data_IF_271952376874
#
_entry.id   IF_271952376874
#
_cell.length_a   1.000
_cell.length_b   1.000
_cell.length_c   1.000
_cell.angle_alpha   90.00
_cell.angle_beta   90.00
_cell.angle_gamma   90.00
#
_symmetry.space_group_name_H-M   'P 1'
#
loop_
_entity.id
_entity.type
_entity.pdbx_description
1 polymer ?
#
# COMPACT_ATOMS: atom_id res chain seq x y z
N UNK A 1 -18.02 37.28 10.18
CA UNK A 1 -19.07 37.35 10.46
C UNK A 1 -19.83 35.89 9.47
N UNK A 2 -19.26 34.82 9.22
CA UNK A 2 -19.37 33.49 8.75
C UNK A 2 -20.22 32.40 9.62
N UNK A 3 -20.10 33.08 11.25
CA UNK A 3 -20.32 31.63 12.14
C UNK A 3 -21.57 31.52 12.52
N UNK A 4 -22.78 32.19 11.85
CA UNK A 4 -24.17 32.42 12.69
C UNK A 4 -25.26 31.34 11.59
N UNK A 5 -24.59 30.68 10.80
CA UNK A 5 -25.55 29.89 9.65
C UNK A 5 -25.73 28.70 10.45
N UNK A 6 -24.42 27.97 11.05
CA UNK A 6 -24.41 26.35 11.50
C UNK A 6 -25.03 26.35 12.61
N UNK A 7 -25.28 27.37 13.69
CA UNK A 7 -25.53 27.45 15.44
C UNK A 7 -27.50 27.14 15.07
N UNK A 8 -28.31 28.00 13.86
CA UNK A 8 -29.81 27.77 13.90
C UNK A 8 -29.96 26.82 13.81
N UNK A 9 -29.46 24.99 13.36
CA UNK A 9 -30.14 23.94 13.36
C UNK A 9 -29.52 23.06 14.69
N UNK A 10 -28.80 23.60 15.60
CA UNK A 10 -28.51 23.20 17.00
C UNK A 10 -29.28 23.08 18.15
N UNK A 11 -30.49 23.93 18.07
CA UNK A 11 -31.09 24.49 18.77
C UNK A 11 -32.21 23.41 18.98
N UNK A 12 -32.47 22.32 18.13
CA UNK A 12 -34.00 21.70 18.03
C UNK A 12 -33.68 19.94 18.84
N UNK A 13 -32.27 20.20 19.29
CA UNK A 13 -31.65 18.77 19.55
C UNK A 13 -32.31 18.89 21.27
N UNK A 14 -33.73 17.95 21.62
CA UNK A 14 -34.52 17.42 22.88
C UNK A 14 -34.19 15.94 22.97
N UNK A 15 -33.91 15.77 24.05
CA UNK A 15 -33.96 14.25 24.68
C UNK A 15 -35.10 14.31 24.91
N UNK A 16 -35.73 12.95 24.27
CA UNK A 16 -37.33 12.74 23.86
C UNK A 16 -37.56 12.35 25.53
N UNK A 17 -36.96 11.94 26.27
CA UNK A 17 -37.14 11.16 27.58
C UNK A 17 -37.31 12.47 28.88
N UNK A 18 -36.44 13.56 29.08
CA UNK A 18 -36.29 14.43 30.27
C UNK A 18 -36.37 15.58 29.25
N UNK A 19 -36.88 15.74 27.89
CA UNK A 19 -37.16 17.21 27.19
C UNK A 19 -36.25 18.38 27.45
N UNK A 20 -34.78 17.76 27.80
CA UNK A 20 -34.11 19.04 27.99
C UNK A 20 -33.48 19.12 26.88
N UNK A 21 -33.69 20.65 26.55
CA UNK A 21 -32.81 21.03 25.01
C UNK A 21 -31.09 21.30 25.31
N UNK A 22 -30.19 20.96 24.05
CA UNK A 22 -28.84 21.38 24.16
C UNK A 22 -28.77 23.01 24.74
N UNK A 23 -29.65 24.06 24.59
CA UNK A 23 -29.83 25.09 24.76
C UNK A 23 -29.63 25.77 26.26
N UNK A 24 -30.29 24.95 26.81
CA UNK A 24 -30.30 24.89 28.25
C UNK A 24 -29.01 24.52 29.69
N UNK A 25 -28.50 23.66 28.93
CA UNK A 25 -26.91 23.12 29.20
C UNK A 25 -26.65 22.55 28.35
N UNK A 26 -25.11 23.49 27.87
CA UNK A 26 -23.86 22.89 26.65
C UNK A 26 -23.36 21.87 26.62
N UNK A 27 -22.74 21.82 28.11
CA UNK A 27 -22.11 20.26 28.47
C UNK A 27 -22.58 19.34 28.43
N UNK A 28 -24.40 19.00 27.83
CA UNK A 28 -24.77 17.98 27.94
C UNK A 28 -24.65 17.33 26.62
N UNK A 29 -23.95 15.79 26.25
CA UNK A 29 -23.78 15.34 25.78
C UNK A 29 -24.83 14.25 25.11
N UNK A 30 -25.04 13.96 23.68
CA UNK A 30 -26.17 13.02 23.23
C UNK A 30 -25.43 12.12 22.84
N UNK A 31 -25.87 10.59 23.92
CA UNK A 31 -25.04 9.34 23.20
C UNK A 31 -26.39 9.02 22.09
N UNK A 32 -25.96 8.19 21.61
CA UNK A 32 -26.36 6.78 20.42
C UNK A 32 -26.00 5.84 20.52
N UNK A 33 -27.05 4.78 20.40
CA UNK A 33 -26.90 3.36 20.60
C UNK A 33 -27.18 2.90 19.12
N UNK A 34 -26.36 1.86 18.33
CA UNK A 34 -26.27 1.55 17.45
C UNK A 34 -27.38 0.65 16.69
N UNK A 35 -27.94 -0.08 17.91
CA UNK A 35 -29.33 -1.03 17.30
C UNK A 35 -30.38 -0.10 17.19
N UNK A 36 -30.87 1.21 17.92
CA UNK A 36 -32.29 2.12 17.83
C UNK A 36 -31.92 3.14 16.79
N UNK A 37 -30.51 4.06 17.08
CA UNK A 37 -30.30 4.91 16.43
C UNK A 37 -31.32 5.90 17.16
N UNK A 38 -31.36 5.91 18.10
CA UNK A 38 -32.65 7.21 19.11
C UNK A 38 -30.95 8.13 19.87
N UNK A 39 -31.15 9.57 19.66
CA UNK A 39 -30.87 10.30 20.88
C UNK A 39 -31.18 10.33 21.97
N UNK A 40 -30.41 10.30 23.07
CA UNK A 40 -30.62 10.17 24.47
C UNK A 40 -29.61 10.97 25.31
N UNK A 41 -29.96 11.74 26.29
CA UNK A 41 -28.82 12.54 27.38
C UNK A 41 -28.35 11.44 28.10
N UNK A 42 -26.91 11.62 28.21
CA UNK A 42 -26.01 10.86 29.24
C UNK A 42 -26.57 10.85 30.48
N UNK A 43 -27.54 11.69 31.50
CA UNK A 43 -28.51 11.65 32.48
C UNK A 43 -29.30 10.47 32.36
N UNK A 44 -29.79 10.60 31.18
CA UNK A 44 -31.41 10.12 31.03
C UNK A 44 -30.32 8.39 30.75
N UNK A 45 -29.59 8.29 30.26
CA UNK A 45 -28.81 6.80 29.53
C UNK A 45 -28.21 6.19 31.23
N UNK A 46 -27.82 7.16 31.91
CA UNK A 46 -27.34 6.54 33.49
C UNK A 46 -28.29 6.22 34.14
N UNK A 47 -29.72 6.96 34.06
CA UNK A 47 -30.81 6.74 35.20
C UNK A 47 -31.78 5.35 34.59
N UNK A 48 -31.54 4.94 33.44
CA UNK A 48 -32.42 3.81 32.68
C UNK A 48 -32.06 2.63 32.71
N UNK A 49 -30.31 3.03 32.36
CA UNK A 49 -29.42 1.45 31.86
C UNK A 49 -28.94 1.42 33.34
N UNK A 50 -28.88 2.04 34.28
CA UNK A 50 -28.23 1.82 35.93
C UNK A 50 -28.89 0.42 36.13
N UNK A 51 -29.89 0.48 36.27
CA UNK A 51 -31.00 -0.94 36.87
C UNK A 51 -31.16 -2.16 36.03
N UNK A 52 -29.80 -2.33 34.58
CA UNK A 52 -29.90 -3.17 34.30
C UNK A 52 -30.16 -3.25 32.53
N UNK A 53 -30.13 -4.19 31.94
CA UNK A 53 -30.90 -3.98 30.44
C UNK A 53 -32.02 -3.38 30.37
N UNK A 54 -32.68 -2.57 29.94
CA UNK A 54 -33.75 -2.18 29.58
C UNK A 54 -34.00 -2.06 28.01
N UNK A 55 -35.69 -1.70 27.65
CA UNK A 55 -35.86 -1.32 26.23
C UNK A 55 -36.00 -0.41 26.04
N UNK A 56 -35.51 0.33 25.08
CA UNK A 56 -35.68 1.62 24.51
C UNK A 56 -36.84 2.38 24.86
N UNK A 57 -36.94 3.86 25.60
CA UNK A 57 -38.30 4.33 26.29
C UNK A 57 -38.85 5.22 24.70
N UNK A 58 -38.26 5.14 24.10
CA UNK A 58 -38.67 5.89 22.55
C UNK A 58 -40.02 5.02 21.99
N UNK A 59 -40.90 5.64 21.47
CA UNK A 59 -42.18 5.39 20.82
C UNK A 59 -42.07 4.51 19.62
N UNK A 60 -42.03 3.55 19.42
CA UNK A 60 -41.65 2.49 18.65
C UNK A 60 -40.71 2.04 18.34
N UNK A 61 -39.46 1.93 19.39
CA UNK A 61 -38.37 1.06 19.73
C UNK A 61 -38.60 0.19 20.90
N UNK A 62 -39.31 -1.03 20.78
CA UNK A 62 -39.00 -2.06 21.84
C UNK A 62 -37.51 -2.82 21.62
N UNK A 63 -36.39 -2.31 21.57
CA UNK A 63 -34.93 -3.68 21.45
C UNK A 63 -34.18 -3.05 23.01
N UNK A 64 -33.61 -4.16 23.26
CA UNK A 64 -33.46 -4.58 24.25
C UNK A 64 -31.58 -3.76 24.25
N UNK A 65 -31.62 -2.54 24.84
CA UNK A 65 -29.74 -1.80 25.18
C UNK A 65 -29.44 -2.37 26.32
N UNK A 66 -27.76 -1.43 26.10
CA UNK A 66 -27.30 -1.97 27.46
C UNK A 66 -26.15 -0.68 27.35
N UNK A 67 -25.83 -0.24 28.74
CA UNK A 67 -25.47 0.99 28.66
C UNK A 67 -23.61 1.19 28.15
N UNK A 68 -23.04 -0.41 27.74
CA UNK A 68 -21.58 0.01 27.45
C UNK A 68 -21.78 0.30 25.76
N UNK A 69 -23.21 -0.31 25.42
CA UNK A 69 -23.24 0.13 23.80
C UNK A 69 -23.61 1.45 23.44
N UNK A 70 -23.95 2.21 24.25
CA UNK A 70 -23.48 3.33 23.64
C UNK A 70 -21.91 4.91 23.48
N UNK A 71 -22.75 5.21 21.93
CA UNK A 71 -21.22 5.49 21.71
C UNK A 71 -21.76 7.32 21.90
N UNK A 72 -20.66 8.04 21.80
CA UNK A 72 -20.98 9.98 21.58
C UNK A 72 -20.95 10.12 20.21
N UNK A 73 -22.45 10.90 19.87
CA UNK A 73 -22.46 11.13 18.27
C UNK A 73 -20.96 12.13 17.39
N UNK A 74 -20.63 11.61 16.35
CA UNK A 74 -19.69 11.94 15.85
C UNK A 74 -20.63 13.02 14.60
N UNK A 75 -21.50 12.42 14.31
CA UNK A 75 -22.27 13.51 13.01
C UNK A 75 -23.49 13.88 13.50
N UNK A 76 -23.79 14.56 12.92
CA UNK A 76 -25.64 15.40 13.32
C UNK A 76 -26.41 14.50 12.52
N UNK A 77 -26.53 14.17 11.62
CA UNK A 77 -27.36 13.28 11.17
C UNK A 77 -27.12 11.92 11.61
N UNK A 78 -28.05 11.56 11.58
CA UNK A 78 -28.39 9.68 11.80
C UNK A 78 -28.21 8.84 10.94
N UNK A 79 -28.57 9.52 10.20
CA UNK A 79 -28.71 8.14 8.70
C UNK A 79 -27.23 8.45 8.28
N UNK A 80 -26.42 9.35 8.17
CA UNK A 80 -24.83 9.29 7.99
C UNK A 80 -24.43 8.37 9.14
N UNK A 81 -24.27 8.25 10.01
CA UNK A 81 -24.15 7.47 11.47
C UNK A 81 -24.75 6.46 10.73
N UNK A 82 -25.60 5.98 10.57
CA UNK A 82 -26.19 4.52 10.16
C UNK A 82 -24.96 3.70 9.25
N UNK A 83 -25.35 4.84 8.16
CA UNK A 83 -24.28 4.47 6.77
C UNK A 83 -22.88 4.01 7.45
N UNK A 84 -22.43 4.52 7.94
CA UNK A 84 -21.00 4.73 8.48
C UNK A 84 -20.70 3.44 9.54
N UNK A 85 -21.66 3.34 9.79
CA UNK A 85 -21.35 1.62 10.83
C UNK A 85 -22.11 0.38 9.99
N UNK A 86 -23.04 0.73 9.50
CA UNK A 86 -23.13 -0.38 8.42
C UNK A 86 -21.48 -0.92 7.34
N UNK A 87 -20.45 0.68 6.94
CA UNK A 87 -20.24 0.40 5.92
C UNK A 87 -18.68 -0.04 6.89
N UNK A 88 -18.54 0.54 8.02
CA UNK A 88 -17.38 0.01 8.81
C UNK A 88 -17.51 -1.66 8.95
N UNK A 89 -19.17 -2.22 9.10
CA UNK A 89 -19.10 -3.62 9.42
C UNK A 89 -18.95 -4.39 8.09
N UNK A 90 -19.67 -4.08 7.05
CA UNK A 90 -19.12 -4.42 5.85
C UNK A 90 -17.53 -4.25 5.61
N UNK A 91 -17.18 -3.53 5.26
CA UNK A 91 -15.41 -3.29 5.07
C UNK A 91 -14.77 -4.40 6.36
N UNK A 92 -14.91 -4.41 7.91
CA UNK A 92 -14.56 -5.71 8.23
C UNK A 92 -14.84 -6.64 8.06
N UNK A 93 -15.32 -7.31 7.80
CA UNK A 93 -16.06 -8.48 6.96
C UNK A 93 -15.14 -8.95 5.34
N UNK A 94 -15.45 -7.95 4.46
CA UNK A 94 -14.77 -7.60 3.26
C UNK A 94 -13.61 -7.25 2.80
N UNK A 95 -12.54 -7.56 4.10
CA UNK A 95 -11.46 -6.68 3.97
C UNK A 95 -10.31 -7.23 3.34
N UNK A 96 -10.54 -7.37 1.79
CA UNK A 96 -9.54 -8.43 0.90
C UNK A 96 -8.80 -7.06 0.40
N UNK A 97 -7.22 -7.06 -0.11
CA UNK A 97 -6.35 -6.39 -0.69
C UNK A 97 -6.33 -6.59 -2.21
N UNK A 98 -6.17 -5.33 -2.87
CA UNK A 98 -5.53 -5.83 -4.03
C UNK A 98 -4.40 -6.31 -4.65
N UNK A 99 -4.14 -6.86 -3.82
CA UNK A 99 -2.65 -7.82 -4.21
C UNK A 99 -3.23 -9.20 -4.33
N UNK A 100 -4.04 -9.45 -3.65
CA UNK A 100 -4.85 -11.26 -3.54
C UNK A 100 -5.38 -11.11 -5.12
N UNK A 101 -5.39 -10.45 -5.94
CA UNK A 101 -6.53 -10.29 -7.68
C UNK A 101 -5.52 -9.82 -8.02
N UNK A 102 -6.08 -11.50 -9.36
CA UNK A 102 -5.24 -11.37 -10.29
C UNK A 102 -5.04 -10.06 -11.74
N UNK A 103 -6.33 -9.61 -11.26
CA UNK A 103 -6.36 -8.41 -11.89
C UNK A 103 -6.78 -7.13 -11.99
N UNK A 104 -6.79 -6.02 -11.81
CA UNK A 104 -6.94 -4.87 -11.58
C UNK A 104 -8.57 -4.61 -11.65
N UNK A 105 -9.28 -5.49 -12.58
CA UNK A 105 -10.56 -5.06 -13.31
C UNK A 105 -11.68 -5.85 -12.24
N UNK A 106 -10.53 -7.07 -11.55
CA UNK A 106 -11.93 -8.15 -10.71
C UNK A 106 -11.44 -7.22 -9.23
N UNK A 107 -10.84 -6.42 -9.04
CA UNK A 107 -10.59 -5.87 -7.62
C UNK A 107 -11.59 -4.82 -7.83
N UNK A 108 -12.07 -4.13 -8.65
CA UNK A 108 -12.78 -3.14 -9.31
C UNK A 108 -14.29 -3.48 -8.97
N UNK A 109 -14.26 -4.34 -9.86
CA UNK A 109 -15.68 -5.14 -9.83
C UNK A 109 -15.89 -5.89 -8.53
N UNK A 110 -15.03 -6.02 -7.51
CA UNK A 110 -15.47 -6.13 -5.92
C UNK A 110 -15.63 -5.06 -5.24
N UNK A 111 -15.31 -4.24 -5.07
CA UNK A 111 -15.60 -3.05 -4.43
C UNK A 111 -16.85 -2.70 -4.87
N UNK A 112 -17.27 -2.44 -6.55
CA UNK A 112 -18.81 -2.01 -6.95
C UNK A 112 -19.57 -3.24 -5.91
N UNK A 113 -19.26 -4.60 -6.18
CA UNK A 113 -19.99 -5.58 -5.13
C UNK A 113 -19.98 -5.20 -4.00
N UNK A 114 -19.03 -4.55 -3.16
CA UNK A 114 -18.98 -4.43 -1.60
C UNK A 114 -20.13 -2.65 -1.69
N UNK A 115 -19.76 -2.27 -2.11
CA UNK A 115 -20.68 -0.68 -1.99
C UNK A 115 -22.30 -0.87 -2.63
N UNK A 116 -22.70 -1.90 -3.95
CA UNK A 116 -23.54 -2.63 -4.06
C UNK A 116 -24.41 -3.30 -2.53
N UNK A 117 -23.44 -4.04 -2.05
CA UNK A 117 -24.34 -4.65 -0.83
C UNK A 117 -24.50 -3.56 0.37
N UNK A 118 -23.40 -2.68 0.55
CA UNK A 118 -23.66 -1.18 1.63
C UNK A 118 -24.83 -0.38 0.84
N UNK A 119 -24.99 -0.14 -0.26
CA UNK A 119 -26.05 0.52 -0.40
C UNK A 119 -27.61 -0.31 -0.61
N UNK A 120 -27.67 -1.54 -0.46
CA UNK A 120 -28.81 -2.63 -0.46
C UNK A 120 -28.83 -2.45 1.26
N UNK A 121 -28.06 -2.41 2.36
CA UNK A 121 -28.60 -2.20 3.55
C UNK A 121 -28.80 -1.09 3.99
N UNK A 122 -27.95 -0.08 3.48
CA UNK A 122 -28.40 1.24 3.91
C UNK A 122 -30.23 1.96 3.50
N UNK A 123 -30.58 1.48 2.54
CA UNK A 123 -31.59 1.85 1.43
C UNK A 123 -32.83 0.71 2.33
N UNK A 124 -32.36 -0.36 2.82
CA UNK A 124 -33.36 -1.36 3.52
C UNK A 124 -34.07 -2.23 2.34
N UNK A 125 -33.09 -2.67 1.40
CA UNK A 125 -33.72 -3.35 0.41
C UNK A 125 -33.01 -4.88 0.01
N UNK A 126 -33.86 -5.68 0.43
CA UNK A 126 -33.48 -7.05 0.37
C UNK A 126 -32.26 -7.22 1.61
N UNK A 127 -32.40 -7.10 2.83
CA UNK A 127 -31.87 -6.57 3.85
C UNK A 127 -31.27 -8.78 4.24
N UNK A 128 -32.71 -9.39 3.79
CA UNK A 128 -32.21 -10.83 4.23
C UNK A 128 -31.14 -11.87 3.67
N UNK A 129 -31.48 -11.09 2.58
CA UNK A 129 -30.50 -12.08 0.83
C UNK A 129 -29.11 -11.58 0.96
N UNK A 130 -28.55 -9.78 1.41
CA UNK A 130 -27.72 -9.55 1.43
C UNK A 130 -26.82 -9.76 2.97
N UNK A 131 -27.82 -10.42 4.28
CA UNK A 131 -27.22 -10.67 5.36
C UNK A 131 -26.61 -12.18 5.40
N UNK A 132 -27.41 -12.94 4.26
CA UNK A 132 -27.22 -14.19 4.08
C UNK A 132 -26.23 -14.43 3.64
N UNK A 133 -25.99 -13.79 2.36
CA UNK A 133 -24.89 -13.50 1.77
C UNK A 133 -23.45 -13.17 2.50
N UNK A 134 -23.29 -12.16 3.55
CA UNK A 134 -22.68 -11.73 3.99
C UNK A 134 -22.44 -12.57 5.49
N UNK A 135 -23.20 -13.74 5.89
CA UNK A 135 -22.91 -14.71 6.25
C UNK A 135 -21.96 -15.83 6.14
N UNK A 136 -22.45 -16.58 4.67
CA UNK A 136 -21.93 -17.50 4.40
C UNK A 136 -20.23 -16.92 4.00
N UNK A 137 -20.17 -15.81 3.27
CA UNK A 137 -18.86 -15.33 3.06
C UNK A 137 -18.00 -15.44 4.10
N UNK A 138 -18.46 -14.48 5.80
CA UNK A 138 -17.81 -14.42 6.47
C UNK A 138 -17.54 -15.59 7.63
N UNK A 139 -18.42 -16.84 7.13
CA UNK A 139 -17.91 -18.28 7.47
C UNK A 139 -16.96 -18.86 6.68
N UNK A 140 -17.02 -18.68 4.92
CA UNK A 140 -15.96 -19.51 4.47
C UNK A 140 -14.69 -18.59 4.48
N UNK A 141 -14.81 -17.60 4.59
CA UNK A 141 -13.43 -16.79 4.85
C UNK A 141 -12.90 -15.79 6.48
N UNK A 142 -13.27 -16.88 7.05
CA UNK A 142 -12.82 -16.43 8.35
C UNK A 142 -11.32 -15.81 9.13
N UNK A 143 -10.56 -17.46 8.28
CA UNK A 143 -9.47 -17.80 8.29
C UNK A 143 -8.53 -16.18 7.36
N UNK A 144 -8.97 -16.14 6.42
CA UNK A 144 -8.28 -14.83 5.14
C UNK A 144 -8.67 -13.92 5.92
N UNK A 145 -10.00 -13.83 6.71
CA UNK A 145 -10.52 -12.09 7.51
C UNK A 145 -9.38 -11.57 8.77
N UNK A 146 -9.09 -12.83 9.61
CA UNK A 146 -8.03 -12.59 10.76
C UNK A 146 -6.35 -12.66 10.06
N UNK A 147 -6.23 -13.00 8.87
CA UNK A 147 -4.78 -12.60 8.32
C UNK A 147 -4.68 -11.36 8.23
N UNK A 148 -5.76 -11.08 7.57
CA UNK A 148 -5.57 -9.69 7.13
C UNK A 148 -5.87 -8.30 7.99
N UNK A 149 -6.84 -8.43 8.97
CA UNK A 149 -7.02 -7.94 10.27
C UNK A 149 -5.85 -8.11 10.96
N UNK A 150 -4.75 -9.13 11.03
CA UNK A 150 -3.80 -9.19 11.79
C UNK A 150 -2.29 -8.39 10.93
N UNK A 151 -2.42 -8.56 9.44
CA UNK A 151 -1.63 -7.54 8.71
C UNK A 151 -2.13 -6.03 9.31
N UNK A 152 -3.37 -5.61 9.08
CA UNK A 152 -3.50 -4.63 9.45
C UNK A 152 -2.90 -4.02 10.54
N UNK A 153 -3.44 -4.57 11.67
CA UNK A 153 -3.53 -4.26 12.99
C UNK A 153 -1.44 -3.82 13.21
N UNK A 154 -0.91 -4.97 12.68
CA UNK A 154 0.66 -5.03 12.44
C UNK A 154 1.05 -3.56 11.64
N UNK A 155 0.58 -3.17 11.46
CA UNK A 155 1.01 -2.07 9.97
C UNK A 155 0.08 -0.87 10.86
N UNK A 156 -0.89 -1.05 11.51
CA UNK A 156 -1.17 0.35 12.24
C UNK A 156 -0.24 0.45 13.39
N UNK A 157 0.40 -0.59 13.90
CA UNK A 157 1.36 -0.71 15.43
C UNK A 157 2.30 -0.05 14.83
N UNK A 158 2.94 -0.17 13.83
CA UNK A 158 4.61 0.23 12.96
C UNK A 158 4.04 1.45 13.14
N UNK A 159 2.86 2.08 12.41
CA UNK A 159 3.16 3.35 11.84
C UNK A 159 2.71 4.19 13.20
N UNK A 160 2.22 3.85 14.00
CA UNK A 160 1.79 4.34 15.60
C UNK A 160 3.25 4.38 15.71
N UNK A 161 4.13 3.53 16.65
CA UNK A 161 5.70 3.52 17.05
C UNK A 161 6.37 4.75 16.45
N UNK A 162 6.11 4.40 15.18
CA UNK A 162 6.88 5.45 14.52
C UNK A 162 6.44 6.99 14.59
N UNK A 163 5.44 7.15 14.09
CA UNK A 163 4.94 8.48 14.81
C UNK A 163 4.85 8.80 16.39
N UNK A 164 5.23 7.50 17.22
CA UNK A 164 5.92 8.27 18.43
C UNK A 164 7.37 8.17 18.44
N UNK A 165 8.17 7.77 17.82
CA UNK A 165 9.41 7.73 17.98
C UNK A 165 9.46 9.32 17.17
N UNK A 166 9.47 9.81 15.75
CA UNK A 166 9.17 11.52 15.54
C UNK A 166 8.84 12.04 16.25
N UNK A 167 7.64 12.25 17.41
CA UNK A 167 7.40 12.90 18.62
C UNK A 167 8.14 13.01 19.60
N UNK A 168 8.88 11.96 19.86
CA UNK A 168 9.94 12.04 20.77
C UNK A 168 11.17 12.45 20.34
N UNK A 169 11.41 12.47 19.44
CA UNK A 169 12.96 13.03 18.69
C UNK A 169 12.48 14.95 18.32
N UNK A 170 11.06 14.94 18.11
CA UNK A 170 10.98 16.27 18.09
C UNK A 170 10.95 16.82 19.35
N UNK A 171 10.10 16.35 20.44
CA UNK A 171 10.51 16.31 22.16
C UNK A 171 12.11 16.67 22.41
N UNK A 172 12.77 16.38 22.16
CA UNK A 172 14.70 16.27 22.14
C UNK A 172 14.65 16.78 22.37
N UNK A 173 14.48 17.35 20.78
CA UNK A 173 15.15 18.82 19.99
C UNK A 173 14.84 20.04 20.43
N UNK A 174 13.40 19.91 21.56
CA UNK A 174 13.16 20.91 21.79
C UNK A 174 13.59 21.25 22.97
N UNK A 175 13.95 20.23 23.72
CA UNK A 175 14.72 20.66 24.85
C UNK A 175 15.93 20.29 24.90
N UNK A 176 16.60 20.04 23.80
CA UNK A 176 18.29 20.35 23.85
C UNK A 176 18.03 21.76 23.35
N UNK A 177 17.24 22.39 22.83
CA UNK A 177 17.44 23.62 22.00
C UNK A 177 17.14 24.90 23.51
N UNK A 178 16.34 24.43 24.41
CA UNK A 178 16.20 25.09 25.49
C UNK A 178 17.14 24.88 26.52
N UNK A 179 18.05 23.91 26.82
CA UNK A 179 19.19 23.73 27.23
C UNK A 179 20.64 24.39 26.82
N UNK A 180 20.73 24.57 25.69
CA UNK A 180 21.63 25.02 25.07
C UNK A 180 21.16 26.64 25.40
N UNK A 181 20.23 27.32 25.41
CA UNK A 181 19.94 28.40 25.72
C UNK A 181 20.14 28.87 27.32
N UNK A 182 19.48 27.86 28.26
CA UNK A 182 20.03 28.43 29.01
C UNK A 182 21.76 28.23 29.67
N UNK A 183 22.01 26.96 28.88
CA UNK A 183 23.68 27.05 29.19
C UNK A 183 24.69 28.17 29.03
N UNK A 184 23.99 28.84 27.76
CA UNK A 184 24.92 29.54 27.14
C UNK A 184 24.21 31.24 27.84
N UNK A 185 22.93 31.33 28.20
CA UNK A 185 22.87 32.41 29.49
C UNK A 185 23.30 32.35 31.02
N UNK A 186 23.58 30.85 31.18
CA UNK A 186 24.75 30.54 32.25
C UNK A 186 26.03 31.01 32.48
N UNK A 187 26.83 30.78 30.92
CA UNK A 187 28.23 31.24 30.69
C UNK A 187 28.06 32.75 30.61
N UNK A 188 27.15 33.65 29.84
CA UNK A 188 27.34 34.51 29.97
C UNK A 188 27.43 35.58 30.81
N UNK A 189 26.71 34.90 31.78
CA UNK A 189 27.02 35.79 33.37
C UNK A 189 28.26 35.13 33.98
N UNK A 190 28.35 34.02 34.21
CA UNK A 190 29.99 33.61 34.81
C UNK A 190 31.00 34.52 34.13
N UNK A 191 30.75 34.92 32.73
CA UNK A 191 31.98 35.30 31.94
C UNK A 191 31.75 36.95 32.70
N UNK A 192 30.45 37.26 32.78
CA UNK A 192 30.38 38.55 33.57
C UNK A 192 30.80 39.18 34.76
N UNK A 193 30.48 37.57 35.67
CA UNK A 193 30.94 37.68 37.13
C UNK A 193 32.59 38.00 37.19
N UNK A 194 32.96 36.77 35.99
CA UNK A 194 34.75 36.54 36.32
C UNK A 194 35.28 37.76 35.57
N UNK A 195 34.38 39.05 35.15
CA UNK A 195 35.42 40.01 34.47
C UNK A 195 35.08 40.85 35.39
N UNK A 196 34.05 41.33 36.30
CA UNK A 196 33.93 42.06 37.20
C UNK A 196 34.27 41.91 38.44
N UNK A 197 34.76 40.38 38.64
CA UNK A 197 35.64 39.89 39.94
C UNK A 197 37.19 40.31 39.29
N UNK A 198 37.50 40.07 38.48
CA UNK A 198 38.71 40.92 37.64
C UNK A 198 38.93 42.35 37.72
N UNK A 199 37.85 42.97 37.53
CA UNK A 199 37.98 44.57 37.71
C UNK A 199 38.30 44.58 39.36
N UNK A 200 37.57 44.18 40.36
CA UNK A 200 37.71 44.35 41.40
C UNK A 200 38.73 44.03 42.22
N UNK A 201 39.48 42.99 41.68
CA UNK A 201 40.80 42.69 41.92
C UNK A 201 42.31 43.76 41.59
N UNK A 202 41.97 44.44 40.26
CA UNK A 202 42.66 44.66 40.01
C UNK A 202 42.92 46.51 40.25
N UNK A 203 43.72 46.94 39.97
CA UNK A 203 44.37 48.42 40.48
C UNK A 203 43.46 49.19 39.28
N UNK A 204 43.47 50.84 39.37
CA UNK A 204 42.86 51.65 38.30
C UNK A 204 43.76 51.59 37.37
N UNK A 205 44.62 51.81 37.56
CA UNK A 205 45.91 51.40 36.22
C UNK A 205 45.79 50.33 35.13
N UNK A 206 45.28 49.09 36.04
CA UNK A 206 45.08 47.88 35.30
C UNK A 206 44.20 47.85 34.81
N UNK A 207 42.87 48.51 34.88
CA UNK A 207 41.47 48.04 34.21
C UNK A 207 41.41 48.71 32.74
N UNK A 208 42.88 49.60 32.21
CA UNK A 208 42.22 49.98 30.82
C UNK A 208 43.12 48.40 29.97
N UNK A 209 43.91 47.83 30.63
CA UNK A 209 44.50 46.74 30.10
C UNK A 209 43.67 45.69 30.24
N UNK A 210 42.71 45.43 31.36
CA UNK A 210 41.79 44.18 31.41
C UNK A 210 40.99 44.59 30.28
N UNK A 211 40.65 46.02 30.35
CA UNK A 211 39.26 45.77 29.25
C UNK A 211 39.79 45.95 27.59
N UNK A 212 41.21 45.71 27.17
CA UNK A 212 41.37 45.84 26.14
C UNK A 212 41.64 44.44 25.54
N UNK A 213 42.25 43.35 26.55
CA UNK A 213 42.81 42.31 26.67
C UNK A 213 41.50 41.33 26.74
N UNK A 214 40.51 41.41 27.36
CA UNK A 214 38.94 41.15 27.21
C UNK A 214 38.28 41.08 25.80
N UNK A 215 38.44 42.46 24.88
CA UNK A 215 38.24 42.54 23.65
C UNK A 215 38.63 41.65 22.99
N UNK A 216 39.76 41.34 23.20
CA UNK A 216 40.85 40.43 21.93
C UNK A 216 40.53 39.11 22.37
N UNK A 217 40.24 38.53 23.75
CA UNK A 217 39.44 37.18 24.00
C UNK A 217 37.93 36.81 23.10
N UNK A 218 37.79 38.16 23.70
CA UNK A 218 35.70 37.92 22.93
C UNK A 218 36.05 37.90 21.67
N UNK A 219 36.72 38.76 20.69
CA UNK A 219 36.58 38.73 19.58
C UNK A 219 37.70 36.97 19.13
N UNK A 220 38.46 36.56 19.63
CA UNK A 220 38.86 34.94 19.16
C UNK A 220 38.03 34.09 19.41
N UNK A 221 37.20 33.93 20.90
CA UNK A 221 36.15 33.10 21.40
C UNK A 221 35.09 33.13 20.31
N UNK A 222 34.75 34.51 19.52
CA UNK A 222 33.81 34.60 18.57
C UNK A 222 34.40 34.11 17.22
N UNK A 223 34.92 33.91 16.61
CA UNK A 223 35.74 33.56 15.21
C UNK A 223 35.88 31.59 15.61
N UNK A 224 36.24 31.42 17.14
CA UNK A 224 36.65 29.77 16.86
C UNK A 224 35.06 29.05 17.12
N UNK A 225 33.97 29.60 17.50
CA UNK A 225 32.66 29.13 17.92
C UNK A 225 31.78 28.83 16.17
N UNK A 226 32.28 30.07 15.29
CA UNK A 226 31.86 30.18 13.86
C UNK A 226 32.13 28.88 13.19
N UNK A 227 33.55 28.68 13.34
CA UNK A 227 34.05 27.08 12.91
C UNK A 227 33.56 26.08 13.49
N UNK A 228 33.60 25.81 14.98
CA UNK A 228 32.61 24.91 15.29
C UNK A 228 31.49 24.52 14.74
N UNK A 229 30.90 25.61 14.84
CA UNK A 229 29.23 25.75 13.61
C UNK A 229 29.34 25.02 12.83
N UNK A 230 30.39 25.76 11.54
CA UNK A 230 30.43 25.13 10.51
C UNK A 230 30.48 24.11 10.48
N UNK A 231 31.76 23.32 11.01
CA UNK A 231 31.80 21.76 10.96
C UNK A 231 30.58 20.61 11.26
N UNK A 232 30.04 21.65 12.74
CA UNK A 232 29.00 20.56 12.72
C UNK A 232 27.83 20.46 11.69
N UNK A 233 27.60 22.03 11.27
CA UNK A 233 26.58 21.92 10.12
C UNK A 233 26.95 20.71 8.80
N UNK A 234 28.10 21.00 8.78
CA UNK A 234 28.54 20.11 7.39
C UNK A 234 28.42 18.61 7.81
N UNK A 235 28.76 17.99 9.01
CA UNK A 235 28.49 16.78 9.35
C UNK A 235 27.11 16.63 9.48
N UNK A 236 26.48 17.24 10.22
CA UNK A 236 24.87 16.67 9.99
C UNK A 236 24.65 16.32 8.87
N UNK A 237 25.02 17.55 7.41
CA UNK A 237 24.42 17.54 6.31
C UNK A 237 25.22 16.32 5.49
N UNK A 238 26.35 15.65 6.03
CA UNK A 238 26.49 14.46 5.35
C UNK A 238 25.78 13.42 5.67
N UNK A 239 25.16 13.09 6.98
CA UNK A 239 24.52 12.12 7.68
C UNK A 239 23.21 11.87 7.33
N UNK A 240 22.61 13.17 6.75
CA UNK A 240 21.46 12.76 6.11
C UNK A 240 21.54 12.61 4.58
N UNK A 241 22.34 12.36 4.02
CA UNK A 241 22.59 12.33 2.77
C UNK A 241 22.50 10.33 2.19
N UNK A 242 23.38 9.96 3.63
CA UNK A 242 23.59 8.65 3.79
C UNK A 242 22.27 7.74 3.97
N UNK A 243 21.17 8.48 4.94
CA UNK A 243 19.83 7.32 4.73
C UNK A 243 19.06 7.26 3.98
N UNK A 244 19.58 7.98 2.66
CA UNK A 244 18.38 7.95 1.35
C UNK A 244 18.61 6.76 0.63
N UNK A 245 20.12 6.07 1.07
CA UNK A 245 20.60 4.65 0.16
C UNK A 245 20.01 3.59 0.70
N UNK A 246 19.21 3.28 2.02
CA UNK A 246 18.66 2.28 2.58
C UNK A 246 17.44 2.04 2.23
N UNK A 247 16.79 2.76 1.73
CA UNK A 247 15.10 3.04 1.39
C UNK A 247 14.25 2.01 0.45
N UNK A 248 15.86 0.63 -0.63
CA UNK A 248 15.44 0.19 -1.57
C UNK A 248 15.62 -1.28 -1.14
N UNK A 249 15.47 -1.76 -0.25
CA UNK A 249 15.88 -3.34 -0.02
C UNK A 249 15.16 -4.39 1.10
N UNK A 250 13.30 -4.08 0.56
CA UNK A 250 13.12 -5.16 1.59
C UNK A 250 11.51 -5.73 0.84
N UNK A 251 12.16 -6.72 -0.12
CA UNK A 251 10.88 -7.49 -0.08
C UNK A 251 10.77 -9.00 0.86
N UNK A 252 9.41 -8.84 1.69
CA UNK A 252 9.18 -10.13 2.12
C UNK A 252 7.78 -10.76 1.25
N UNK A 253 8.11 -11.88 1.00
CA UNK A 253 6.86 -12.55 0.86
C UNK A 253 6.77 -14.40 1.66
N UNK A 254 4.86 -13.66 2.24
CA UNK A 254 4.29 -15.09 3.15
C UNK A 254 3.01 -15.67 2.49
N UNK A 255 2.92 -16.98 2.18
CA UNK A 255 2.20 -17.86 2.44
C UNK A 255 0.37 -17.63 2.72
N UNK A 256 -0.18 -17.92 1.53
CA UNK A 256 -2.06 -17.44 1.47
C UNK A 256 -2.92 -18.95 2.09
N UNK A 257 -4.14 -18.09 2.23
CA UNK A 257 -5.05 -18.88 2.48
C UNK A 257 -6.25 -19.25 1.04
N UNK A 258 -7.05 -20.09 1.03
CA UNK A 258 -8.05 -20.68 0.06
C UNK A 258 -9.01 -20.09 -0.62
N UNK A 259 -9.26 -20.38 -1.83
CA UNK A 259 -10.27 -19.66 -2.59
C UNK A 259 -11.92 -20.14 -2.30
N UNK A 260 -12.59 -18.79 -1.96
CA UNK A 260 -13.80 -19.12 -1.83
C UNK A 260 -14.68 -18.17 -3.22
N UNK A 261 -15.79 -19.09 -3.63
CA UNK A 261 -16.25 -18.62 -4.56
C UNK A 261 -17.44 -17.74 -4.74
N UNK A 262 -17.53 -17.00 -3.81
CA UNK A 262 -17.88 -15.66 -3.81
C UNK A 262 -17.51 -14.26 -4.43
N UNK A 263 -16.26 -14.89 -4.65
CA UNK A 263 -15.26 -13.29 -5.54
C UNK A 263 -14.33 -14.02 -6.73
N UNK A 264 -14.43 -12.99 -7.38
CA UNK A 264 -14.10 -14.24 -9.24
C UNK A 264 -12.28 -13.21 -8.96
N UNK A 265 -11.38 -13.64 -9.49
CA UNK A 265 -10.24 -13.65 -9.44
C UNK A 265 -9.14 -13.72 -8.36
N UNK A 266 -9.61 -14.06 -7.58
CA UNK A 266 -8.55 -14.16 -6.66
C UNK A 266 -6.79 -14.62 -7.54
N UNK A 267 -5.91 -14.49 -6.75
CA UNK A 267 -4.32 -14.79 -7.33
C UNK A 267 -4.57 -16.09 -6.91
N UNK A 268 -4.71 -16.91 -8.05
CA UNK A 268 -4.51 -18.55 -7.71
C UNK A 268 -2.74 -18.58 -7.76
N UNK A 269 -2.13 -19.33 -6.49
CA UNK A 269 -0.87 -18.93 -5.85
C UNK A 269 0.13 -20.52 -6.62
N UNK A 270 0.78 -20.17 -7.89
CA UNK A 270 1.63 -20.75 -8.73
C UNK A 270 2.50 -21.26 -7.48
N UNK A 271 2.56 -22.67 -6.73
CA UNK A 271 3.13 -23.12 -6.28
C UNK A 271 4.14 -24.00 -7.17
N UNK A 272 5.69 -23.43 -7.15
CA UNK A 272 6.55 -23.31 -7.73
C UNK A 272 6.43 -25.48 -7.96
N UNK A 273 6.83 -25.09 -9.40
CA UNK A 273 6.95 -26.82 -10.08
C UNK A 273 7.95 -27.45 -8.99
N UNK A 274 7.97 -28.87 -8.26
CA UNK A 274 8.91 -29.36 -7.83
C UNK A 274 10.18 -29.43 -8.71
N UNK A 275 11.47 -29.42 -8.46
CA UNK A 275 12.34 -29.17 -9.38
C UNK A 275 12.87 -30.50 -9.88
N UNK A 276 12.51 -30.50 -11.37
CA UNK A 276 12.14 -31.80 -11.83
C UNK A 276 13.84 -33.17 -11.14
N UNK A 277 14.16 -34.29 -11.12
CA UNK A 277 15.00 -34.70 -10.99
C UNK A 277 16.12 -35.09 -11.62
N UNK A 278 17.23 -34.47 -10.97
CA UNK A 278 18.29 -34.28 -11.55
C UNK A 278 18.55 -35.23 -13.18
N UNK A 279 18.62 -34.83 -14.07
CA UNK A 279 18.58 -35.69 -15.75
C UNK A 279 19.95 -35.54 -15.66
N UNK A 280 21.25 -36.64 -15.83
CA UNK A 280 22.76 -36.57 -15.87
C UNK A 280 22.87 -36.06 -17.17
N UNK A 281 21.80 -35.90 -18.55
CA UNK A 281 22.33 -36.00 -19.97
C UNK A 281 21.29 -34.53 -20.61
N UNK A 282 20.92 -33.78 -19.23
CA UNK A 282 20.24 -32.44 -19.87
C UNK A 282 19.44 -33.24 -20.84
N UNK A 283 18.41 -34.00 -21.08
CA UNK A 283 17.53 -34.19 -22.01
C UNK A 283 18.04 -34.98 -23.51
N UNK A 284 19.90 -35.15 -23.71
CA UNK A 284 20.29 -35.57 -24.72
C UNK A 284 19.63 -37.20 -24.67
N UNK A 285 18.94 -37.32 -25.95
CA UNK A 285 18.55 -39.01 -25.74
C UNK A 285 18.82 -38.91 -27.02
N UNK A 286 19.83 -40.15 -27.33
CA UNK A 286 20.60 -40.93 -27.97
C UNK A 286 19.63 -40.93 -29.49
N UNK A 287 19.85 -41.04 -31.19
CA UNK A 287 19.06 -40.91 -32.37
C UNK A 287 18.15 -39.78 -31.86
N UNK A 288 17.58 -39.00 -31.17
CA UNK A 288 16.38 -37.64 -31.31
C UNK A 288 16.84 -36.86 -31.22
N UNK A 289 16.64 -36.28 -33.19
CA UNK A 289 16.94 -34.88 -33.28
C UNK A 289 16.02 -34.05 -33.14
N UNK A 290 16.06 -32.32 -33.03
CA UNK A 290 15.15 -32.07 -32.23
C UNK A 290 14.24 -31.46 -33.62
N UNK A 291 14.75 -31.49 -34.88
CA UNK A 291 13.71 -30.94 -36.07
C UNK A 291 12.83 -32.05 -36.53
N UNK A 292 13.39 -33.22 -36.75
CA UNK A 292 13.08 -34.21 -37.36
C UNK A 292 13.20 -36.08 -36.90
N UNK A 293 11.61 -36.87 -36.79
CA UNK A 293 12.23 -38.16 -36.11
C UNK A 293 12.19 -38.99 -37.40
N UNK A 294 13.22 -39.46 -37.28
CA UNK A 294 13.86 -40.60 -38.48
C UNK A 294 12.84 -41.96 -38.33
N UNK A 295 12.09 -42.42 -39.26
CA UNK A 295 10.92 -43.23 -39.44
C UNK A 295 12.03 -44.49 -39.59
N UNK A 296 11.91 -45.22 -39.67
CA UNK A 296 12.78 -47.16 -39.75
C UNK A 296 12.40 -47.63 -41.30
N UNK A 297 11.42 -47.13 -41.82
CA UNK A 297 11.39 -47.64 -43.27
C UNK A 297 10.49 -46.11 -43.84
N UNK A 298 11.50 -45.87 -45.08
CA UNK A 298 10.76 -44.95 -46.45
C UNK A 298 10.53 -45.67 -47.58
N UNK A 299 9.57 -45.83 -48.24
CA UNK A 299 8.77 -46.25 -49.18
C UNK A 299 9.58 -45.71 -50.47
N UNK A 300 10.28 -46.40 -50.77
CA UNK A 300 11.12 -46.47 -52.17
C UNK A 300 11.51 -47.31 -53.21
N UNK A 301 11.31 -46.95 -54.46
CA UNK A 301 11.67 -48.32 -55.44
C UNK A 301 13.12 -48.17 -55.51
N UNK A 302 14.01 -47.55 -55.09
CA UNK A 302 15.48 -47.65 -55.28
C UNK A 302 15.94 -48.40 -54.22
N UNK A 303 15.61 -47.77 -52.69
CA UNK A 303 15.92 -48.45 -51.23
C UNK A 303 15.49 -49.97 -51.20
N UNK A 304 14.38 -50.18 -51.80
CA UNK A 304 13.64 -51.32 -51.73
C UNK A 304 14.76 -52.65 -52.03
N UNK A 305 15.34 -52.96 -53.05
CA UNK A 305 16.17 -54.00 -53.52
C UNK A 305 17.03 -53.90 -52.62
N UNK A 306 18.04 -52.48 -52.16
CA UNK A 306 18.69 -52.37 -51.74
C UNK A 306 19.42 -52.81 -50.11
N UNK A 307 17.82 -52.68 -49.17
CA UNK A 307 17.29 -53.92 -48.43
C UNK A 307 17.36 -54.87 -48.05
N UNK A 308 17.30 -55.27 -49.41
CA UNK A 308 17.02 -56.94 -49.37
C UNK A 308 18.43 -57.79 -49.81
N UNK A 309 19.49 -57.15 -50.67
CA UNK A 309 20.41 -57.01 -51.17
C UNK A 309 21.77 -57.45 -49.58
N UNK A 310 22.07 -58.47 -49.29
CA UNK A 310 23.19 -59.39 -48.63
C UNK A 310 24.56 -58.92 -48.94
N UNK A 311 24.58 -58.49 -49.97
CA UNK A 311 26.12 -57.61 -50.64
C UNK A 311 26.42 -56.51 -49.94
N UNK A 312 25.21 -55.70 -50.16
CA UNK A 312 25.24 -54.04 -49.33
C UNK A 312 25.64 -53.83 -48.20
N UNK A 313 24.72 -55.02 -47.22
CA UNK A 313 24.60 -54.72 -45.55
C UNK A 313 25.92 -55.71 -45.30
N UNK A 314 26.48 -56.22 -46.02
CA UNK A 314 27.89 -56.66 -45.82
C UNK A 314 29.13 -55.60 -45.90
N UNK A 315 28.96 -54.75 -47.09
CA UNK A 315 29.63 -53.84 -47.34
C UNK A 315 29.23 -52.89 -45.96
N UNK A 316 28.44 -52.61 -44.50
CA UNK A 316 28.22 -51.63 -43.33
C UNK A 316 27.48 -50.55 -44.37
N UNK A 317 27.10 -50.49 -45.00
CA UNK A 317 26.10 -49.65 -45.62
C UNK A 317 24.81 -49.70 -44.68
N UNK A 318 24.45 -48.98 -43.80
CA UNK A 318 23.24 -48.48 -43.28
C UNK A 318 22.07 -47.32 -43.61
N UNK A 319 21.40 -48.42 -43.77
CA UNK A 319 19.88 -47.37 -44.20
C UNK A 319 19.30 -46.29 -43.57
N UNK A 320 19.73 -46.40 -42.21
CA UNK A 320 19.41 -45.17 -41.47
C UNK A 320 19.84 -43.80 -41.24
N UNK A 321 21.33 -44.33 -41.46
CA UNK A 321 22.49 -43.62 -41.97
C UNK A 321 22.13 -42.28 -43.52
N UNK A 322 21.82 -43.41 -44.40
CA UNK A 322 21.71 -42.53 -45.46
C UNK A 322 19.93 -41.73 -45.51
N UNK A 323 18.82 -42.57 -44.52
CA UNK A 323 17.63 -41.58 -44.13
C UNK A 323 18.01 -40.13 -44.01
N UNK A 324 18.91 -40.40 -42.77
CA UNK A 324 19.37 -39.06 -41.77
C UNK A 324 20.14 -38.39 -42.81
N UNK A 325 21.02 -38.57 -43.76
CA UNK A 325 21.65 -37.55 -44.47
C UNK A 325 20.78 -37.15 -45.49
N UNK A 326 19.88 -37.87 -46.19
CA UNK A 326 19.23 -37.42 -47.32
C UNK A 326 17.80 -36.41 -47.00
N UNK A 327 17.74 -36.20 -45.97
CA UNK A 327 16.50 -35.59 -44.77
C UNK A 327 17.23 -34.57 -44.95
N UNK A 328 18.63 -34.71 -44.36
CA UNK A 328 19.77 -32.98 -43.78
C UNK A 328 19.94 -32.21 -45.10
N UNK A 329 20.13 -32.99 -46.55
CA UNK A 329 20.69 -32.80 -47.23
C UNK A 329 19.51 -31.85 -48.31
N UNK A 330 18.07 -32.57 -48.40
CA UNK A 330 16.53 -31.92 -48.61
C UNK A 330 16.32 -30.87 -48.26
N UNK A 331 16.45 -30.70 -46.63
CA UNK A 331 16.07 -29.48 -45.83
C UNK A 331 17.01 -28.39 -45.78
N UNK A 332 18.38 -28.95 -46.05
CA UNK A 332 19.36 -27.71 -46.16
C UNK A 332 19.62 -27.23 -47.56
N UNK A 333 19.33 -27.55 -48.14
CA UNK A 333 19.15 -27.46 -49.90
C UNK A 333 17.46 -26.20 -49.76
N UNK A 334 16.83 -26.43 -49.25
CA UNK A 334 15.47 -25.29 -48.82
C UNK A 334 15.62 -23.95 -48.26
N UNK A 335 17.19 -23.68 -48.26
CA UNK A 335 17.23 -22.20 -47.37
C UNK A 335 16.49 -20.78 -47.91
N UNK A 336 14.97 -21.48 -47.66
CA UNK A 336 14.49 -20.36 -47.59
C UNK A 336 14.07 -20.03 -45.86
N UNK A 337 15.07 -19.50 -45.05
CA UNK A 337 14.38 -18.75 -43.40
C UNK A 337 13.06 -18.57 -43.40
N UNK A 338 11.94 -19.52 -43.03
CA UNK A 338 10.93 -18.38 -43.23
C UNK A 338 11.13 -17.63 -41.42
N UNK A 339 11.81 -17.79 -40.65
CA UNK A 339 11.79 -16.50 -39.56
C UNK A 339 12.50 -15.13 -39.88
N UNK A 340 13.32 -15.46 -40.69
CA UNK A 340 13.58 -14.32 -41.59
C UNK A 340 12.80 -13.23 -42.70
N UNK A 341 12.67 -14.38 -43.46
CA UNK A 341 11.36 -13.79 -44.19
C UNK A 341 10.01 -13.37 -43.53
N UNK A 342 9.52 -13.50 -42.29
CA UNK A 342 8.48 -13.30 -41.53
C UNK A 342 9.56 -11.95 -40.86
N UNK A 343 10.37 -11.47 -40.28
CA UNK A 343 10.47 -10.47 -39.62
C UNK A 343 11.36 -9.58 -40.52
N UNK A 344 11.62 -9.95 -41.88
CA UNK A 344 11.59 -8.64 -43.29
C UNK A 344 10.47 -8.14 -43.42
N UNK A 345 8.95 -8.74 -43.50
CA UNK A 345 7.64 -8.78 -43.44
C UNK A 345 7.08 -7.81 -42.57
N UNK A 346 7.25 -8.16 -41.17
CA UNK A 346 6.91 -7.47 -40.31
C UNK A 346 7.46 -5.90 -40.08
N UNK A 347 8.43 -6.21 -40.50
CA UNK A 347 9.53 -4.80 -40.86
C UNK A 347 8.90 -4.28 -41.00
N UNK A 348 8.35 -4.40 -42.61
CA UNK A 348 7.98 -3.50 -43.85
C UNK A 348 6.53 -3.38 -43.61
N UNK A 349 5.77 -4.22 -42.85
CA UNK A 349 4.39 -3.35 -42.18
C UNK A 349 4.21 -2.29 -41.28
N UNK A 350 5.09 -2.38 -40.51
CA UNK A 350 5.31 -1.00 -39.32
C UNK A 350 5.67 -0.32 -39.94
N UNK A 351 6.69 0.36 -41.17
CA UNK A 351 7.09 1.67 -41.95
C UNK A 351 6.13 1.93 -42.42
N UNK A 352 4.70 1.38 -43.14
CA UNK A 352 3.29 1.65 -43.62
C UNK A 352 2.11 1.88 -42.87
N UNK A 353 2.44 1.75 -41.92
CA UNK A 353 1.30 1.93 -40.77
C UNK A 353 1.60 3.87 -40.13
N UNK A 354 3.27 4.06 -40.19
CA UNK A 354 3.76 5.52 -39.68
C UNK A 354 3.65 6.33 -40.78
N UNK A 355 3.37 5.82 -41.73
CA UNK A 355 3.19 6.90 -42.79
C UNK A 355 1.83 7.50 -43.02
N UNK A 356 0.67 6.67 -43.17
CA UNK A 356 -0.37 7.22 -43.04
C UNK A 356 -1.06 7.85 -41.54
N UNK A 357 -0.15 7.87 -40.76
CA UNK A 357 -0.66 8.88 -39.66
C UNK A 357 0.16 10.43 -39.91
N UNK A 358 1.09 10.18 -40.01
CA UNK A 358 1.71 11.49 -40.74
C UNK A 358 0.68 12.67 -41.71
N UNK A 359 0.23 11.83 -42.46
CA UNK A 359 -0.72 12.40 -43.84
C UNK A 359 -1.86 12.35 -43.40
N UNK A 360 -2.39 11.99 -41.86
CA UNK A 360 -3.70 12.73 -41.31
C UNK A 360 -3.90 13.95 -40.44
N UNK A 361 -2.53 14.08 -39.56
CA UNK A 361 -2.49 15.41 -39.43
C UNK A 361 -1.68 16.04 -39.70
N UNK A 362 -1.26 16.86 -41.33
CA UNK A 362 -1.51 17.69 -42.14
C UNK A 362 -2.63 18.12 -42.91
N UNK A 363 -4.04 17.19 -43.03
CA UNK A 363 -4.70 17.69 -43.48
C UNK A 363 -5.51 18.85 -42.67
N UNK A 364 -5.61 18.86 -41.04
CA UNK A 364 -6.27 19.22 -40.30
C UNK A 364 -5.85 21.28 -39.72
N UNK A 365 -4.55 21.27 -40.35
CA UNK A 365 -3.56 22.70 -40.25
C UNK A 365 -3.81 23.49 -41.39
N UNK A 366 -4.75 23.63 -42.13
CA UNK A 366 -5.04 24.38 -43.43
C UNK A 366 -6.81 25.22 -43.88
N UNK A 367 -7.53 25.35 -43.05
CA UNK A 367 -8.72 26.18 -43.40
C UNK A 367 -8.89 27.06 -42.14
N UNK A 368 -8.07 28.41 -42.51
CA UNK A 368 -8.62 29.82 -41.91
C UNK A 368 -7.44 30.64 -42.51
N UNK A 369 -7.94 31.17 -43.74
CA UNK A 369 -7.18 32.31 -43.87
C UNK A 369 -7.94 32.36 -45.74
N UNK A 370 -9.22 32.86 -46.18
CA UNK A 370 -9.56 34.07 -47.45
C UNK A 370 -11.07 34.01 -47.07
#
# INVERSE_FOLDING_TARGET
MASNAASRRDEDEVCPVCKSSRYLNPDMRFLINPECYHKMCESCVDRIFSSGPANCPVAGCRKTLRKNRFRKQTFEDIGVEREVDIRRRVMHILNRREEEFDSKRAYDDFLEQREDIIANLVSRIDVAKTEAQLQKYAAENMQSIRANQAIEAEEASSFQARMTLEQEEARLRRQAVRQEYETERREIQAGREDFLTRLASGSSTDAAAIAREGHKVLLKKSSARRSEEERIRQKQAALRLDNKRISNLSTVEQAGAADTGLVKGLRKIKTPEPEKPYDPFMGYVPEKRDYYSLQSYYPSQYLDPIRNDARMLAGGYDLREYYSRTLLEAFAGLSCFVGEEISQRDAANTSTSTATEGASMAVEGGENTA
#
